data_IF_518659074907
#
_entry.id   IF_518659074907
#
_cell.length_a   1.000
_cell.length_b   1.000
_cell.length_c   1.000
_cell.angle_alpha   90.00
_cell.angle_beta   90.00
_cell.angle_gamma   90.00
#
_symmetry.space_group_name_H-M   'P 1'
#
loop_
_entity.id
_entity.type
_entity.pdbx_description
1 polymer ?
#
# COMPACT_ATOMS: atom_id res chain seq x y z
N UNK A 1 -1.87 3.36 -11.33
CA UNK A 1 -3.19 3.26 -9.85
C UNK A 1 -3.31 1.71 -9.45
N UNK A 2 -3.96 1.56 -8.27
CA UNK A 2 -4.18 0.00 -7.70
C UNK A 2 -5.45 -0.02 -7.18
N UNK A 3 -5.74 -1.14 -6.76
CA UNK A 3 -7.04 -1.76 -6.20
C UNK A 3 -6.98 -1.53 -4.61
N UNK A 4 -5.75 -1.54 -4.07
CA UNK A 4 -5.06 -1.34 -2.89
C UNK A 4 -5.00 -2.97 -2.37
N UNK A 5 -4.97 -4.17 -2.67
CA UNK A 5 -4.71 -5.17 -2.48
C UNK A 5 -3.27 -5.30 -2.08
N UNK A 6 -3.12 -5.76 -0.83
CA UNK A 6 -1.82 -5.64 0.15
C UNK A 6 -0.83 -5.89 -0.87
N UNK A 7 -0.92 -6.99 -1.40
CA UNK A 7 0.71 -7.39 -2.63
C UNK A 7 0.54 -6.00 -3.48
N UNK A 8 -0.17 -5.55 -4.43
CA UNK A 8 0.28 -4.63 -5.09
C UNK A 8 0.75 -2.98 -4.24
N UNK A 9 0.39 -2.93 -2.79
CA UNK A 9 0.44 -2.11 -1.83
C UNK A 9 1.77 -1.81 -2.01
N UNK A 10 2.62 -3.48 -1.27
CA UNK A 10 3.69 -4.01 -0.91
C UNK A 10 5.02 -3.53 -2.30
N UNK A 11 3.87 -3.92 -3.64
CA UNK A 11 5.42 -3.56 -4.80
C UNK A 11 4.91 -2.41 -4.93
N UNK A 12 3.78 -1.09 -5.00
CA UNK A 12 3.99 0.00 -4.99
C UNK A 12 5.07 0.88 -3.56
N UNK A 13 5.05 0.18 -2.58
CA UNK A 13 6.02 0.46 -1.62
C UNK A 13 7.47 -0.17 -1.67
N UNK A 14 8.03 -1.14 -2.76
CA UNK A 14 8.96 -1.50 -2.50
C UNK A 14 9.52 -1.09 -3.69
N UNK A 15 9.15 -0.79 -4.81
CA UNK A 15 9.39 0.12 -5.58
C UNK A 15 9.67 1.49 -5.44
N UNK A 16 9.14 2.12 -4.56
CA UNK A 16 8.79 3.73 -4.34
C UNK A 16 7.91 4.48 -5.08
N UNK A 17 7.12 4.20 -5.42
CA UNK A 17 6.03 4.52 -6.17
C UNK A 17 4.91 4.90 -5.99
N UNK A 18 4.03 6.13 -6.01
CA UNK A 18 3.47 6.83 -4.93
C UNK A 18 1.92 6.21 -5.71
N UNK A 19 1.14 6.17 -4.91
CA UNK A 19 -0.29 5.12 -5.41
C UNK A 19 -1.82 6.05 -5.82
N UNK A 20 -2.43 5.78 -6.86
CA UNK A 20 -3.70 5.92 -6.87
C UNK A 20 -4.51 5.12 -6.46
N UNK A 21 -5.15 5.34 -5.45
CA UNK A 21 -6.20 4.55 -4.77
C UNK A 21 -7.45 4.39 -5.31
N UNK A 22 -7.90 2.77 -5.37
CA UNK A 22 -9.32 2.44 -6.20
C UNK A 22 -9.67 1.34 -5.85
N UNK A 23 -10.05 1.23 -4.56
CA UNK A 23 -10.36 0.05 -3.18
C UNK A 23 -11.76 -0.17 -4.11
N UNK A 24 -12.18 -1.20 -3.98
CA UNK A 24 -13.28 -2.34 -4.94
C UNK A 24 -14.05 -3.21 -3.47
N UNK A 25 -13.63 -3.84 -3.50
CA UNK A 25 -14.13 -4.69 -2.16
C UNK A 25 -12.93 -5.17 -1.11
N UNK A 26 -12.89 -6.61 0.09
CA UNK A 26 -12.23 -7.13 1.01
C UNK A 26 -11.80 -5.83 1.80
N UNK A 27 -10.24 -6.12 1.61
CA UNK A 27 -9.84 -5.25 3.40
C UNK A 27 -9.38 -4.01 2.38
N UNK A 28 -9.45 -3.49 0.80
CA UNK A 28 -8.83 -2.63 0.12
C UNK A 28 -9.14 -1.06 0.68
N UNK A 29 -10.72 -1.16 1.54
CA UNK A 29 -10.58 0.33 1.74
C UNK A 29 -9.86 1.09 3.05
N UNK A 30 -9.30 -0.17 3.68
CA UNK A 30 -8.48 0.36 5.04
C UNK A 30 -7.22 0.38 4.42
N UNK A 31 -7.12 -0.67 3.59
CA UNK A 31 -5.35 -0.72 2.88
C UNK A 31 -5.05 1.07 2.46
N UNK A 32 -6.63 1.36 1.26
CA UNK A 32 -6.62 3.11 1.19
C UNK A 32 -6.13 3.90 1.85
N UNK A 33 -7.07 4.09 3.49
CA UNK A 33 -6.81 4.47 4.49
C UNK A 33 -5.32 4.72 4.95
N UNK A 34 -4.59 3.97 5.11
CA UNK A 34 -3.15 3.50 5.49
C UNK A 34 -2.39 4.17 4.30
N UNK A 35 -2.34 4.09 3.32
CA UNK A 35 -1.53 4.51 1.84
C UNK A 35 -2.00 5.81 2.12
N UNK A 36 -3.10 6.28 2.37
CA UNK A 36 -3.51 7.52 1.36
C UNK A 36 -3.23 9.41 3.45
N UNK A 37 -3.94 8.41 4.38
CA UNK A 37 -4.09 9.20 5.53
C UNK A 37 -3.13 9.13 6.23
N UNK A 38 -2.05 8.01 6.63
CA UNK A 38 -1.30 7.33 7.39
C UNK A 38 0.32 7.45 6.80
N UNK A 39 0.57 6.85 5.74
CA UNK A 39 2.12 6.55 5.18
C UNK A 39 1.76 8.28 4.31
N UNK A 40 0.65 8.58 3.53
CA UNK A 40 0.54 9.86 2.97
C UNK A 40 1.18 9.67 1.71
N UNK A 41 1.09 8.44 0.95
CA UNK A 41 1.89 7.97 -0.22
C UNK A 41 1.20 7.84 -1.55
N UNK A 42 -0.17 8.47 -1.00
CA UNK A 42 -1.07 8.23 -2.26
C UNK A 42 -2.45 9.26 -2.31
N UNK A 43 -3.39 9.32 -3.76
CA UNK A 43 -4.26 9.65 -3.74
C UNK A 43 -5.56 9.03 -3.63
N UNK A 44 -6.52 9.65 -3.59
CA UNK A 44 -7.51 9.05 -3.79
C UNK A 44 -8.69 9.08 -5.06
N UNK A 45 -9.00 7.59 -5.75
CA UNK A 45 -9.67 8.52 -7.04
C UNK A 45 -11.24 8.50 -6.70
N UNK A 46 -11.63 8.20 -5.46
CA UNK A 46 -12.98 8.20 -5.23
C UNK A 46 -14.30 7.45 -5.09
N UNK A 47 -13.47 6.17 -5.07
CA UNK A 47 -14.34 4.73 -4.83
C UNK A 47 -14.76 4.80 -3.60
N UNK A 48 -16.13 4.69 -3.28
CA UNK A 48 -16.55 4.76 -2.11
C UNK A 48 -17.59 3.60 -1.63
N UNK A 49 -17.89 2.86 -2.59
CA UNK A 49 -18.72 1.71 -2.40
C UNK A 49 -17.62 0.42 -2.72
N UNK A 50 -17.93 -0.38 -1.64
CA UNK A 50 -17.65 -1.62 -0.82
C UNK A 50 -18.69 -2.46 -1.62
N UNK A 51 -18.37 -3.26 -2.63
CA UNK A 51 -18.93 -4.38 -3.24
C UNK A 51 -18.70 -5.74 -3.03
N UNK A 52 -19.00 -6.67 -2.97
CA UNK A 52 -18.99 -8.32 -3.39
C UNK A 52 -18.40 -8.79 -4.76
N UNK A 53 -17.48 -9.61 -4.65
CA UNK A 53 -17.27 -10.06 -6.25
C UNK A 53 -18.01 -10.95 -6.67
N UNK A 54 -19.51 -11.28 -5.94
CA UNK A 54 -20.73 -11.40 -6.96
C UNK A 54 -21.54 -10.83 -6.77
N UNK A 55 -21.38 -9.42 -6.40
CA UNK A 55 -22.28 -8.23 -7.02
C UNK A 55 -21.49 -7.32 -8.02
N UNK A 56 -22.75 -6.24 -8.94
CA UNK A 56 -22.57 -5.47 -9.78
C UNK A 56 -22.00 -4.14 -8.97
N UNK A 57 -21.80 -3.55 -9.25
CA UNK A 57 -20.97 -1.71 -8.54
C UNK A 57 -21.90 -0.76 -8.81
N UNK A 58 -22.81 -0.39 -8.47
CA UNK A 58 -24.20 0.69 -8.26
C UNK A 58 -23.14 1.96 -8.98
N UNK A 59 -22.18 2.65 -8.00
CA UNK A 59 -21.65 3.86 -8.11
C UNK A 59 -20.03 4.00 -8.91
N UNK A 60 -19.93 3.88 -10.16
CA UNK A 60 -19.29 4.22 -10.98
C UNK A 60 -18.32 5.81 -10.83
N UNK A 61 -17.24 5.84 -10.71
CA UNK A 61 -16.17 7.01 -10.38
C UNK A 61 -16.37 7.62 -11.98
N UNK A 62 -16.60 8.62 -12.01
CA UNK A 62 -16.45 9.80 -13.21
C UNK A 62 -14.88 9.99 -13.33
N UNK A 63 -15.06 9.86 -14.97
CA UNK A 63 -13.74 10.26 -15.37
C UNK A 63 -13.31 11.63 -14.99
N UNK A 64 -14.00 12.53 -14.55
CA UNK A 64 -13.65 13.90 -14.06
C UNK A 64 -12.44 13.53 -12.76
N UNK A 65 -13.00 12.92 -11.85
CA UNK A 65 -12.59 12.92 -10.48
C UNK A 65 -11.29 11.66 -10.79
N UNK A 66 -10.97 11.00 -12.00
CA UNK A 66 -9.86 10.27 -11.88
C UNK A 66 -8.57 11.52 -12.77
N UNK A 67 -9.44 12.28 -13.66
CA UNK A 67 -8.41 13.31 -13.79
C UNK A 67 -7.86 13.72 -13.14
N UNK A 68 -8.28 14.43 -11.65
CA UNK A 68 -7.85 15.23 -10.71
C UNK A 68 -7.08 14.92 -10.20
N UNK A 69 -7.32 13.26 -9.99
CA UNK A 69 -6.86 12.77 -9.19
C UNK A 69 -5.16 12.34 -9.84
N UNK A 70 -5.14 12.30 -10.84
CA UNK A 70 -3.90 11.96 -12.02
C UNK A 70 -3.18 13.30 -11.94
N UNK A 71 -4.03 14.05 -12.07
CA UNK A 71 -3.28 15.72 -12.05
C UNK A 71 -2.70 15.90 -10.76
N UNK A 72 -3.26 15.94 -9.67
CA UNK A 72 -2.66 16.02 -8.48
C UNK A 72 -1.39 14.59 -7.87
N UNK A 73 -1.25 13.50 -8.49
CA UNK A 73 -0.60 13.00 -8.14
C UNK A 73 0.40 13.11 -8.75
N UNK A 74 0.45 13.37 -10.09
CA UNK A 74 2.05 13.54 -11.43
C UNK A 74 2.29 14.92 -11.37
N UNK A 75 1.41 15.35 -10.76
CA UNK A 75 2.01 17.20 -10.96
C UNK A 75 2.94 17.44 -10.20
N UNK A 76 3.03 18.80 -10.57
CA UNK A 76 4.79 19.46 -10.32
C UNK A 76 4.35 20.28 -8.83
N UNK A 77 3.21 19.99 -8.22
CA UNK A 77 3.14 20.84 -7.14
C UNK A 77 3.41 20.06 -5.81
N UNK A 78 3.72 21.07 -4.74
CA UNK A 78 4.35 20.52 -3.02
C UNK A 78 3.98 18.95 -2.76
N UNK A 79 2.38 19.07 -2.86
CA UNK A 79 1.68 17.55 -2.34
C UNK A 79 2.37 16.47 -3.06
N UNK A 80 2.52 16.43 -4.45
CA UNK A 80 2.50 15.59 -5.49
C UNK A 80 4.41 15.40 -5.47
N UNK A 81 5.21 16.55 -4.82
CA UNK A 81 6.51 15.92 -4.58
C UNK A 81 6.84 15.78 -3.37
N UNK A 82 6.07 15.70 -2.06
CA UNK A 82 6.53 14.87 -0.84
C UNK A 82 5.93 13.93 -0.56
N UNK A 83 4.58 13.68 -1.29
CA UNK A 83 4.26 11.85 -1.76
C UNK A 83 5.43 11.45 -2.43
N UNK A 84 5.90 11.81 -3.55
CA UNK A 84 6.82 11.25 -4.07
C UNK A 84 8.35 10.64 -3.16
N UNK A 85 8.23 12.32 -2.26
CA UNK A 85 10.02 11.73 -1.68
C UNK A 85 9.39 10.41 -0.77
N UNK A 86 8.02 10.46 -0.09
CA UNK A 86 7.74 9.63 1.07
C UNK A 86 7.58 8.67 0.48
N UNK A 87 7.42 8.37 -0.71
CA UNK A 87 7.57 6.96 -1.16
C UNK A 87 8.85 6.20 -1.29
N UNK A 88 9.27 7.34 -1.55
CA UNK A 88 11.39 6.79 -1.96
C UNK A 88 11.38 6.62 -0.23
N UNK A 89 11.79 7.07 0.77
CA UNK A 89 11.81 7.18 1.95
C UNK A 89 11.54 5.66 2.53
N UNK A 90 10.38 5.14 2.51
CA UNK A 90 9.57 3.84 2.37
C UNK A 90 9.65 2.63 1.68
N UNK A 91 10.67 3.00 -0.12
CA UNK A 91 11.25 1.89 -0.56
C UNK A 91 12.67 1.83 0.45
N UNK A 92 13.36 2.45 1.04
CA UNK A 92 14.92 2.20 1.54
C UNK A 92 14.44 1.84 2.61
N UNK A 93 13.11 2.09 3.75
CA UNK A 93 13.05 1.01 4.68
C UNK A 93 12.37 0.00 4.35
N UNK A 94 11.71 -0.57 3.44
CA UNK A 94 11.02 -1.85 3.33
C UNK A 94 12.41 -3.40 2.58
N UNK A 95 13.43 -2.51 1.78
CA UNK A 95 15.19 -2.76 1.27
C UNK A 95 15.20 -3.43 2.95
N UNK A 96 15.66 -2.27 3.64
CA UNK A 96 16.44 -2.77 4.80
C UNK A 96 15.64 -3.33 5.73
N UNK A 97 14.64 -3.61 5.68
CA UNK A 97 13.32 -4.45 6.87
C UNK A 97 13.92 -5.82 6.38
N UNK A 98 14.49 -6.56 4.90
CA UNK A 98 14.30 -7.95 4.55
C UNK A 98 15.78 -8.27 4.25
N UNK A 99 17.19 -7.05 4.49
CA UNK A 99 18.37 -7.54 4.02
C UNK A 99 18.75 -8.34 5.96
N UNK A 100 19.90 -8.67 5.48
CA UNK A 100 20.93 -8.86 7.11
C UNK A 100 20.67 -8.23 7.98
N UNK A 101 20.49 -8.23 9.03
CA UNK A 101 20.63 -7.54 10.23
C UNK A 101 19.07 -6.97 10.17
N UNK A 102 18.54 -6.65 9.38
CA UNK A 102 16.98 -5.98 8.99
C UNK A 102 15.92 -6.78 10.59
N UNK A 103 14.86 -5.66 10.39
CA UNK A 103 13.92 -6.28 11.39
C UNK A 103 12.92 -7.51 11.15
N UNK A 104 12.71 -7.57 9.80
CA UNK A 104 11.84 -8.78 8.82
C UNK A 104 12.59 -10.13 8.67
N UNK A 105 14.36 -9.47 8.57
CA UNK A 105 15.10 -10.67 8.67
C UNK A 105 14.95 -11.49 10.07
N UNK A 106 15.29 -10.73 11.18
CA UNK A 106 15.77 -10.86 12.60
C UNK A 106 13.64 -11.87 12.74
N UNK A 107 13.27 -11.47 12.57
CA UNK A 107 11.53 -11.34 13.08
C UNK A 107 11.39 -12.90 11.81
N UNK A 108 11.80 -13.53 11.45
CA UNK A 108 11.78 -15.25 10.86
C UNK A 108 12.59 -15.80 11.45
N UNK A 109 13.93 -15.46 11.56
CA UNK A 109 15.13 -15.90 12.29
C UNK A 109 14.55 -16.35 13.82
N UNK A 110 14.13 -15.19 14.34
CA UNK A 110 13.07 -15.59 15.73
C UNK A 110 11.90 -16.40 15.71
N UNK A 111 11.19 -16.21 14.51
CA UNK A 111 10.40 -17.22 14.19
C UNK A 111 10.97 -18.92 14.18
N UNK A 112 12.08 -19.14 13.32
CA UNK A 112 12.49 -20.41 13.65
C UNK A 112 13.36 -20.84 15.01
N UNK A 113 13.97 -20.27 15.26
CA UNK A 113 14.24 -20.21 16.97
C UNK A 113 13.39 -20.77 17.40
N UNK A 114 12.17 -20.14 17.41
CA UNK A 114 10.72 -20.54 18.58
C UNK A 114 10.36 -22.28 18.14
N UNK A 115 10.45 -22.14 17.12
CA UNK A 115 10.04 -23.52 16.56
C UNK A 115 10.25 -24.70 16.64
N UNK A 116 12.36 -24.46 16.72
CA UNK A 116 13.30 -25.44 17.22
C UNK A 116 13.42 -25.86 18.36
N UNK A 117 12.89 -24.91 19.33
CA UNK A 117 12.48 -24.90 20.72
C UNK A 117 11.80 -25.96 21.20
N UNK A 118 10.40 -25.53 20.54
CA UNK A 118 8.94 -26.38 20.58
C UNK A 118 9.12 -27.73 20.59
N UNK A 119 10.06 -28.03 19.36
CA UNK A 119 10.47 -29.30 18.46
C UNK A 119 11.50 -30.61 19.74
N UNK A 120 12.21 -29.35 20.46
CA UNK A 120 12.85 -30.12 21.87
C UNK A 120 12.38 -30.59 22.81
N UNK A 121 10.87 -30.07 23.35
CA UNK A 121 10.19 -30.46 24.08
C UNK A 121 9.83 -31.42 24.35
N UNK A 122 9.68 -32.47 22.82
CA UNK A 122 9.13 -34.02 22.92
C UNK A 122 10.25 -34.89 23.16
#
# INVERSE_FOLDING_TARGET
>A
MTHCGWNSTLEGVSAGVPMLTWPMSAEQFFNEKLITDVLRIGVQVGSKEWTSWNEEKKVLVGGESVEVAVKRLMGGGEEAAITRKRAGELKEKAKRAVEEGGSSYAGVDALISELRSCRTED
#
